data_IF_787073599525
#
_entry.id   IF_787073599525
#
_cell.length_a   1.000
_cell.length_b   1.000
_cell.length_c   1.000
_cell.angle_alpha   90.00
_cell.angle_beta   90.00
_cell.angle_gamma   90.00
#
_symmetry.space_group_name_H-M   'P 1'
#
loop_
_entity.id
_entity.type
_entity.pdbx_description
1 polymer ?
#
# COMPACT_ATOMS: atom_id res chain seq x y z
N UNK A 1 32.70 -1.04 -59.65
CA UNK A 1 33.65 -1.18 -58.36
C UNK A 1 33.15 -0.30 -57.17
N UNK A 2 32.78 -1.03 -56.08
CA UNK A 2 32.12 -0.33 -54.90
C UNK A 2 33.02 0.04 -53.96
N UNK A 3 33.27 1.15 -53.42
CA UNK A 3 33.89 1.81 -52.26
C UNK A 3 32.88 2.03 -51.00
N UNK A 4 33.08 1.10 -49.98
CA UNK A 4 32.58 1.00 -48.85
C UNK A 4 32.99 2.00 -47.95
N UNK A 5 32.41 3.10 -47.73
CA UNK A 5 32.60 4.01 -46.77
C UNK A 5 31.62 3.78 -45.71
N UNK A 6 32.68 3.31 -44.34
CA UNK A 6 32.20 3.03 -43.08
C UNK A 6 31.84 4.40 -42.31
N UNK A 7 30.19 4.46 -41.79
CA UNK A 7 29.85 5.39 -41.66
C UNK A 7 30.66 5.17 -39.76
N UNK A 8 31.24 5.62 -38.95
CA UNK A 8 31.75 5.26 -37.67
C UNK A 8 30.68 6.61 -37.30
N UNK A 9 29.52 6.20 -36.66
CA UNK A 9 29.23 7.17 -35.66
C UNK A 9 29.21 7.29 -34.12
N UNK A 10 30.17 8.20 -33.83
CA UNK A 10 30.42 8.12 -32.60
C UNK A 10 29.00 8.50 -31.35
N UNK A 11 28.82 7.09 -30.51
CA UNK A 11 27.73 7.33 -29.52
C UNK A 11 28.37 8.16 -28.50
N UNK A 12 28.33 9.29 -28.37
CA UNK A 12 28.47 10.63 -27.10
C UNK A 12 27.33 9.98 -26.43
N UNK A 13 27.82 9.04 -25.16
CA UNK A 13 27.51 8.91 -23.95
C UNK A 13 27.41 10.51 -23.25
N UNK A 14 26.00 11.13 -23.57
CA UNK A 14 25.88 12.03 -22.81
C UNK A 14 25.62 12.00 -20.88
N UNK A 15 26.68 11.81 -20.10
CA UNK A 15 26.75 11.76 -19.22
C UNK A 15 25.57 12.76 -18.52
N UNK A 16 24.05 11.90 -18.07
CA UNK A 16 23.45 12.56 -17.44
C UNK A 16 23.82 13.24 -16.07
N UNK A 17 23.97 14.02 -15.75
CA UNK A 17 24.68 14.72 -13.95
C UNK A 17 23.34 14.11 -13.47
N UNK A 18 23.87 13.49 -12.77
CA UNK A 18 23.19 13.48 -11.24
C UNK A 18 22.91 14.77 -9.92
N UNK A 19 22.13 15.58 -10.84
CA UNK A 19 21.67 16.74 -9.55
C UNK A 19 20.94 15.46 -8.28
N UNK A 20 22.05 15.64 -7.54
CA UNK A 20 21.93 15.53 -5.80
C UNK A 20 19.67 15.88 -5.65
N UNK A 21 19.34 15.24 -5.47
CA UNK A 21 18.44 14.74 -4.83
C UNK A 21 18.04 14.49 -3.45
N UNK A 22 18.69 14.83 -2.63
CA UNK A 22 18.78 14.68 -0.88
C UNK A 22 18.06 15.78 -0.54
N UNK A 23 16.68 16.42 -0.89
CA UNK A 23 15.80 17.18 0.02
C UNK A 23 14.74 16.82 0.85
N UNK A 24 13.72 15.31 0.28
CA UNK A 24 12.67 14.99 0.84
C UNK A 24 12.97 14.26 2.30
N UNK A 25 14.31 13.82 2.75
CA UNK A 25 14.44 13.13 4.24
C UNK A 25 14.24 13.93 5.23
N UNK A 26 13.60 15.57 5.19
CA UNK A 26 13.90 16.33 6.63
C UNK A 26 12.72 16.12 6.67
N UNK A 27 11.66 16.07 6.89
CA UNK A 27 10.78 16.14 7.14
C UNK A 27 9.71 14.42 8.09
N UNK A 28 10.67 13.54 8.40
CA UNK A 28 10.12 12.72 9.10
C UNK A 28 9.86 13.35 10.86
N UNK A 29 8.34 12.71 10.27
CA UNK A 29 7.81 12.83 12.51
C UNK A 29 8.05 11.43 12.79
N UNK A 30 9.26 11.48 13.09
CA UNK A 30 9.46 9.95 14.11
C UNK A 30 8.61 10.17 15.10
N UNK A 31 7.98 8.93 15.35
CA UNK A 31 6.98 9.17 16.61
C UNK A 31 8.84 7.52 17.62
N UNK A 32 8.72 8.10 19.08
CA UNK A 32 9.55 7.06 19.52
C UNK A 32 9.05 5.63 19.88
N UNK A 33 10.15 4.91 19.83
CA UNK A 33 10.02 3.69 19.46
C UNK A 33 9.98 2.92 21.15
N UNK A 34 9.01 2.28 21.36
CA UNK A 34 9.28 1.83 22.61
C UNK A 34 9.66 0.47 22.69
N UNK A 35 10.84 0.18 23.20
CA UNK A 35 11.29 -1.15 23.44
C UNK A 35 10.78 -2.05 24.15
N UNK A 36 10.70 -3.38 23.72
CA UNK A 36 10.54 -4.39 24.35
C UNK A 36 11.17 -4.99 25.87
N UNK A 37 10.46 -5.47 27.11
CA UNK A 37 11.60 -5.73 28.10
C UNK A 37 11.52 -6.61 28.16
N UNK A 38 13.06 -6.85 28.12
CA UNK A 38 13.89 -8.12 28.17
C UNK A 38 13.60 -8.84 29.85
N UNK A 39 13.14 -9.70 29.81
CA UNK A 39 12.52 -10.99 30.91
C UNK A 39 13.99 -11.78 30.92
N UNK A 40 14.65 -11.55 31.73
CA UNK A 40 15.94 -12.32 32.72
C UNK A 40 14.78 -13.39 32.99
N UNK A 41 15.56 -14.75 32.72
CA UNK A 41 15.01 -16.38 33.08
C UNK A 41 16.22 -16.39 34.13
N UNK A 42 16.34 -16.42 35.78
CA UNK A 42 17.32 -16.82 36.86
C UNK A 42 17.16 -17.83 36.93
N UNK A 43 18.38 -18.71 36.71
CA UNK A 43 18.22 -20.42 37.00
C UNK A 43 18.67 -20.02 38.59
N UNK A 44 17.71 -20.61 39.10
CA UNK A 44 18.09 -21.57 40.83
C UNK A 44 18.53 -22.89 40.29
N UNK A 45 19.26 -23.24 40.40
CA UNK A 45 19.92 -24.61 40.65
C UNK A 45 19.65 -25.03 42.18
N UNK A 46 19.31 -26.23 42.43
CA UNK A 46 18.74 -27.40 43.87
C UNK A 46 18.88 -27.99 43.21
N UNK A 47 19.24 -29.10 44.29
CA UNK A 47 20.43 -30.80 44.01
C UNK A 47 19.20 -32.18 44.60
N UNK A 48 18.97 -32.88 43.87
CA UNK A 48 18.56 -33.76 44.73
C UNK A 48 17.45 -35.09 44.46
N UNK A 49 17.92 -36.07 43.46
CA UNK A 49 17.31 -37.35 43.92
C UNK A 49 16.05 -37.98 43.06
N UNK A 50 15.63 -38.59 42.03
CA UNK A 50 15.06 -39.96 41.92
C UNK A 50 13.53 -39.88 42.26
N UNK A 51 12.84 -40.12 41.25
CA UNK A 51 11.91 -41.59 40.51
C UNK A 51 11.12 -41.21 39.31
N UNK A 52 11.03 -42.18 38.46
CA UNK A 52 9.69 -42.48 37.94
C UNK A 52 9.29 -41.53 36.45
N UNK A 53 8.20 -42.32 35.61
CA UNK A 53 7.63 -41.37 34.73
C UNK A 53 6.29 -41.53 34.97
N UNK A 54 5.58 -40.33 35.07
CA UNK A 54 3.81 -40.46 34.95
C UNK A 54 3.81 -38.80 33.65
N UNK A 55 3.26 -39.66 32.78
CA UNK A 55 2.15 -39.10 32.00
C UNK A 55 1.69 -37.89 31.84
N UNK A 56 1.88 -37.10 30.72
CA UNK A 56 1.54 -35.70 30.23
C UNK A 56 1.45 -35.88 29.30
N UNK A 57 0.17 -36.92 28.70
CA UNK A 57 -0.32 -37.17 27.78
C UNK A 57 -1.00 -35.62 27.41
N UNK A 58 -1.19 -34.63 26.42
CA UNK A 58 -1.89 -33.54 26.15
C UNK A 58 -0.93 -32.72 27.05
N UNK A 59 -0.30 -32.07 26.81
CA UNK A 59 0.09 -30.44 25.92
C UNK A 59 0.48 -30.43 24.81
N UNK A 60 -0.71 -30.84 23.87
CA UNK A 60 -0.61 -30.35 22.92
C UNK A 60 -0.34 -28.47 22.89
N UNK A 61 0.62 -27.89 22.57
CA UNK A 61 0.71 -26.73 22.67
C UNK A 61 -0.48 -26.10 21.36
N UNK A 62 -1.67 -25.47 22.11
CA UNK A 62 -2.62 -25.26 20.75
C UNK A 62 -1.58 -24.28 20.11
N UNK A 63 -1.35 -24.35 18.61
CA UNK A 63 -1.20 -23.18 18.02
C UNK A 63 -1.56 -21.86 17.96
N UNK A 64 -1.15 -20.80 18.92
CA UNK A 64 -1.39 -19.87 19.75
C UNK A 64 -0.95 -19.24 18.71
N UNK A 65 -1.79 -18.45 18.44
CA UNK A 65 -2.06 -17.22 17.10
C UNK A 65 -1.07 -17.46 16.24
N UNK A 66 -2.06 -17.92 14.90
CA UNK A 66 -1.89 -16.77 13.81
C UNK A 66 -1.10 -15.89 13.84
N UNK A 67 0.01 -15.39 14.16
CA UNK A 67 0.83 -14.09 13.80
C UNK A 67 0.23 -13.43 12.27
N UNK A 68 -1.01 -12.60 13.07
CA UNK A 68 -1.75 -12.05 11.92
C UNK A 68 -0.71 -11.75 10.55
N UNK A 69 -0.51 -11.91 9.34
CA UNK A 69 0.61 -11.16 8.77
C UNK A 69 0.07 -10.14 8.63
N UNK A 70 1.10 -9.23 9.24
CA UNK A 70 1.46 -7.75 8.94
C UNK A 70 1.69 -7.26 7.34
N UNK A 71 0.24 -6.91 6.79
CA UNK A 71 0.49 -6.60 5.27
C UNK A 71 0.96 -5.14 5.00
N UNK A 72 1.55 -4.63 4.40
CA UNK A 72 2.02 -3.06 3.66
C UNK A 72 1.23 -2.93 2.40
N UNK A 73 0.10 -2.29 2.76
CA UNK A 73 -0.80 -1.88 1.59
C UNK A 73 -0.39 -0.60 0.59
N UNK A 74 0.13 -0.40 0.03
CA UNK A 74 0.21 0.85 -1.11
C UNK A 74 -1.13 1.65 -1.82
N UNK A 75 -1.76 2.32 -1.52
CA UNK A 75 -2.76 3.15 -2.13
C UNK A 75 -2.19 4.05 -3.30
N UNK A 76 -3.15 4.16 -4.37
CA UNK A 76 -2.59 5.60 -5.65
C UNK A 76 -3.82 5.82 -5.94
N UNK A 77 -3.75 7.64 -6.02
CA UNK A 77 -4.85 7.88 -6.82
C UNK A 77 -3.82 8.61 -7.50
N UNK A 78 -4.17 8.25 -8.80
CA UNK A 78 -3.31 8.75 -9.46
C UNK A 78 -3.63 10.03 -10.52
N UNK A 79 -2.95 10.68 -11.38
CA UNK A 79 -3.57 11.86 -11.43
C UNK A 79 -2.33 12.68 -12.48
N UNK A 80 -2.69 13.30 -14.10
CA UNK A 80 -1.36 13.80 -15.15
C UNK A 80 -0.53 14.52 -14.65
N UNK A 81 -1.47 15.22 -13.38
CA UNK A 81 -0.32 16.95 -12.69
C UNK A 81 0.35 16.33 -11.32
N UNK A 82 -0.60 15.28 -10.40
CA UNK A 82 0.16 14.89 -9.23
C UNK A 82 -0.69 13.89 -8.73
N UNK A 83 0.05 12.98 -8.53
CA UNK A 83 -0.38 11.55 -7.99
C UNK A 83 -0.37 11.15 -6.29
N UNK A 84 -1.42 10.85 -5.99
CA UNK A 84 -1.37 10.90 -4.67
C UNK A 84 -0.55 9.29 -4.17
N UNK A 85 0.39 9.68 -3.13
CA UNK A 85 0.32 7.84 -2.30
C UNK A 85 -0.20 7.98 -0.89
N UNK A 86 -0.28 6.71 -0.95
CA UNK A 86 -0.85 6.63 0.88
C UNK A 86 -0.21 4.87 1.77
N UNK A 87 0.58 4.88 2.33
CA UNK A 87 0.95 3.54 2.47
C UNK A 87 0.52 3.45 3.94
N UNK A 88 -0.22 2.13 4.17
CA UNK A 88 -0.62 1.77 5.75
C UNK A 88 -0.53 0.51 5.80
N UNK A 89 -0.07 -0.26 7.21
CA UNK A 89 0.23 -1.39 7.54
C UNK A 89 -1.52 -2.14 7.97
N UNK A 90 -2.33 -2.89 7.32
CA UNK A 90 -2.58 -3.68 8.02
C UNK A 90 -2.06 -4.73 8.94
N UNK A 91 -2.86 -4.55 10.43
CA UNK A 91 -2.16 -5.58 11.46
C UNK A 91 -3.39 -6.79 11.68
N UNK A 92 -4.54 -6.80 10.76
CA UNK A 92 -5.80 -7.85 10.76
C UNK A 92 -6.97 -7.26 12.07
N UNK A 93 -6.54 -6.42 13.06
CA UNK A 93 -7.89 -5.75 13.85
C UNK A 93 -7.90 -4.36 13.09
N UNK A 94 -7.18 -3.72 12.14
CA UNK A 94 -7.69 -2.47 11.53
C UNK A 94 -6.15 -2.17 11.06
N UNK A 95 -6.04 -1.04 10.40
CA UNK A 95 -4.82 -0.25 9.70
C UNK A 95 -3.95 0.54 10.39
N UNK A 96 -2.84 0.97 10.34
CA UNK A 96 -1.92 1.73 10.80
C UNK A 96 -1.43 2.44 9.40
N UNK A 97 -1.10 3.72 10.10
CA UNK A 97 -0.55 4.88 8.87
C UNK A 97 1.33 4.56 9.17
N UNK A 98 1.50 4.69 7.85
CA UNK A 98 3.07 4.49 7.57
C UNK A 98 3.37 5.66 7.02
N UNK A 99 3.16 6.01 5.44
CA UNK A 99 3.44 7.44 5.20
C UNK A 99 1.92 7.72 3.89
N UNK A 100 2.62 8.75 3.69
CA UNK A 100 1.92 9.87 2.74
C UNK A 100 2.29 11.11 2.06
N UNK A 101 2.31 10.78 0.70
CA UNK A 101 2.06 12.32 0.28
C UNK A 101 1.91 12.53 -1.37
N UNK A 102 1.95 13.39 -2.47
CA UNK A 102 1.85 13.76 -3.76
C UNK A 102 3.39 13.70 -4.64
N UNK A 103 2.99 12.96 -5.49
CA UNK A 103 4.32 12.43 -6.65
C UNK A 103 3.51 13.90 -7.58
N UNK A 104 4.45 15.09 -7.44
CA UNK A 104 3.78 16.14 -8.26
C UNK A 104 5.24 16.07 -9.85
N UNK A 105 4.76 16.07 -11.05
CA UNK A 105 5.06 15.77 -12.22
C UNK A 105 6.09 17.10 -12.55
N UNK A 106 4.96 18.07 -12.24
CA UNK A 106 5.79 19.82 -12.46
C UNK A 106 5.41 20.30 -14.10
N UNK A 107 5.75 20.79 -14.46
CA UNK A 107 6.08 20.82 -15.51
C UNK A 107 6.81 20.08 -17.23
N UNK A 108 6.33 20.13 -18.58
CA UNK A 108 6.90 19.68 -18.92
C UNK A 108 6.05 18.81 -19.98
N UNK A 109 6.88 18.08 -20.97
CA UNK A 109 6.21 16.87 -22.09
C UNK A 109 5.21 15.87 -21.36
N UNK A 110 4.41 15.61 -21.77
CA UNK A 110 3.45 14.49 -21.28
C UNK A 110 4.34 13.31 -21.37
N UNK A 111 5.37 12.83 -21.95
CA UNK A 111 5.95 11.69 -21.57
C UNK A 111 6.96 11.51 -20.47
N UNK A 112 8.01 12.65 -20.44
CA UNK A 112 8.55 13.14 -19.34
C UNK A 112 7.91 12.78 -17.59
N UNK A 113 6.27 13.48 -17.81
CA UNK A 113 5.56 13.46 -16.59
C UNK A 113 5.03 11.90 -16.39
N UNK A 114 4.99 11.13 -17.18
CA UNK A 114 4.92 9.94 -16.83
C UNK A 114 6.00 9.34 -16.41
N UNK A 115 7.02 9.53 -16.85
CA UNK A 115 8.46 8.94 -16.49
C UNK A 115 8.80 9.27 -14.91
N UNK A 116 8.06 10.54 -14.38
CA UNK A 116 8.30 10.91 -13.07
C UNK A 116 7.36 10.47 -11.99
N UNK A 117 5.68 10.09 -12.90
CA UNK A 117 5.37 9.32 -11.95
C UNK A 117 5.50 7.52 -12.01
N UNK A 118 5.69 6.83 -12.61
CA UNK A 118 6.72 5.68 -12.70
C UNK A 118 7.65 5.63 -11.42
N UNK A 119 8.28 6.61 -11.86
CA UNK A 119 9.79 6.72 -11.33
C UNK A 119 9.32 6.53 -9.46
N UNK A 120 8.51 7.98 -9.62
CA UNK A 120 8.16 8.35 -7.89
C UNK A 120 7.11 7.24 -7.44
N UNK A 121 6.62 6.38 -7.92
CA UNK A 121 5.68 5.04 -7.43
C UNK A 121 6.84 4.20 -6.82
N UNK A 122 7.48 4.17 -8.02
CA UNK A 122 8.62 2.73 -7.92
C UNK A 122 9.87 2.99 -6.66
N UNK A 123 9.84 4.29 -6.51
CA UNK A 123 10.49 5.01 -5.18
C UNK A 123 10.06 4.68 -3.72
N UNK A 124 8.79 4.92 -3.90
CA UNK A 124 7.68 4.80 -2.92
C UNK A 124 7.24 2.94 -2.47
N UNK A 125 7.73 2.50 -3.41
CA UNK A 125 7.68 0.82 -3.17
C UNK A 125 9.03 0.68 -2.38
N UNK A 126 9.76 1.20 -3.13
CA UNK A 126 11.31 0.80 -2.74
C UNK A 126 11.81 1.29 -1.69
N UNK A 127 11.06 2.15 -0.86
CA UNK A 127 11.37 2.79 0.25
C UNK A 127 10.34 2.68 1.50
N UNK A 128 9.10 1.57 1.40
CA UNK A 128 8.70 1.15 2.27
C UNK A 128 7.89 0.08 2.20
N UNK A 129 8.78 -0.87 1.32
CA UNK A 129 8.35 -2.23 0.77
C UNK A 129 7.09 -3.21 1.30
N UNK A 130 6.05 -2.09 0.52
CA UNK A 130 4.57 -2.53 0.49
C UNK A 130 4.40 -3.90 -0.36
N UNK A 131 4.19 -4.63 0.13
CA UNK A 131 3.43 -6.30 -1.29
C UNK A 131 2.53 -6.18 -2.38
N UNK A 132 1.50 -5.03 -1.68
CA UNK A 132 0.13 -5.25 -2.48
C UNK A 132 0.12 -3.96 -2.97
N UNK A 133 -0.93 -3.23 -3.98
CA UNK A 133 -1.14 -1.94 -4.47
C UNK A 133 -2.04 -2.17 -4.85
N UNK A 134 -3.39 -0.98 -4.08
CA UNK A 134 -4.78 -0.76 -4.92
C UNK A 134 -4.74 0.59 -5.59
N UNK A 135 -5.42 0.68 -6.35
CA UNK A 135 -5.09 1.55 -7.47
C UNK A 135 -6.33 2.58 -7.73
N UNK A 136 -7.33 3.77 -7.91
CA UNK A 136 -8.38 4.09 -8.44
C UNK A 136 -8.53 3.92 -9.62
N UNK A 137 -9.97 3.17 -9.83
CA UNK A 137 -10.59 3.06 -11.89
C UNK A 137 -10.72 4.25 -12.25
N UNK A 138 -10.52 4.88 -13.20
CA UNK A 138 -11.03 6.04 -13.61
C UNK A 138 -12.24 5.87 -14.58
N UNK A 139 -13.49 6.34 -14.09
CA UNK A 139 -14.75 6.20 -15.06
C UNK A 139 -15.21 7.62 -15.60
N UNK A 140 -15.10 7.81 -16.57
CA UNK A 140 -15.74 8.77 -17.01
C UNK A 140 -15.65 10.31 -17.15
N UNK A 141 -14.27 10.95 -17.47
CA UNK A 141 -13.91 11.75 -17.84
C UNK A 141 -15.28 12.35 -18.75
N UNK A 142 -15.72 14.29 -18.41
CA UNK A 142 -15.99 15.05 -19.10
C UNK A 142 -15.49 15.45 -20.63
N UNK A 143 -14.59 15.33 -20.56
CA UNK A 143 -13.28 15.64 -21.71
C UNK A 143 -12.45 14.30 -21.59
N UNK A 144 -12.38 14.12 -22.73
CA UNK A 144 -12.26 12.53 -23.42
C UNK A 144 -10.03 13.05 -23.29
N UNK A 145 -9.45 14.20 -23.90
CA UNK A 145 -8.18 14.81 -23.62
C UNK A 145 -7.33 14.11 -22.42
N UNK A 146 -8.36 14.43 -21.25
CA UNK A 146 -8.20 14.86 -20.08
C UNK A 146 -8.49 13.64 -19.39
N UNK A 147 -9.16 12.61 -19.75
CA UNK A 147 -9.53 11.02 -19.37
C UNK A 147 -8.05 10.23 -20.13
N UNK A 148 -7.43 10.73 -21.18
CA UNK A 148 -6.49 9.89 -22.03
C UNK A 148 -5.24 10.66 -21.33
N UNK A 149 -4.89 11.24 -20.84
CA UNK A 149 -3.97 11.92 -19.83
C UNK A 149 -3.64 11.27 -18.40
N UNK A 150 -4.69 11.09 -18.45
CA UNK A 150 -5.28 10.54 -16.42
C UNK A 150 -5.03 8.88 -16.81
N UNK A 151 -5.32 8.53 -18.03
CA UNK A 151 -5.29 6.61 -17.87
C UNK A 151 -3.46 6.74 -18.50
N UNK A 152 -2.83 7.33 -18.99
CA UNK A 152 -1.48 7.39 -19.09
C UNK A 152 -0.69 7.06 -17.74
N UNK A 153 -0.97 8.07 -17.42
CA UNK A 153 -0.35 8.31 -16.06
C UNK A 153 -0.71 7.09 -14.88
N UNK A 154 -1.94 6.78 -15.12
CA UNK A 154 -2.48 5.51 -14.41
C UNK A 154 -1.74 3.98 -14.95
N UNK A 155 -1.81 4.23 -16.03
CA UNK A 155 -0.77 3.37 -16.96
C UNK A 155 0.49 3.19 -16.24
N UNK A 156 1.18 4.17 -16.27
CA UNK A 156 2.34 4.45 -16.00
C UNK A 156 2.85 4.07 -14.06
N UNK A 157 1.79 3.91 -13.28
CA UNK A 157 1.50 3.69 -12.00
C UNK A 157 1.53 2.40 -12.10
N UNK A 158 0.60 1.74 -12.40
CA UNK A 158 0.71 0.25 -12.55
C UNK A 158 1.63 -0.51 -13.01
N UNK A 159 2.21 -0.14 -14.02
CA UNK A 159 3.20 -0.80 -14.78
C UNK A 159 4.61 -0.70 -13.62
N UNK A 160 4.97 0.44 -12.93
CA UNK A 160 5.65 0.26 -11.61
C UNK A 160 5.52 -0.39 -10.80
N UNK A 161 4.28 -0.20 -10.28
CA UNK A 161 3.60 -1.58 -9.33
C UNK A 161 4.01 -2.67 -9.88
N UNK A 162 3.46 -3.56 -11.24
CA UNK A 162 3.80 -4.77 -11.59
C UNK A 162 5.64 -5.03 -11.73
N UNK A 163 6.26 -3.65 -12.05
CA UNK A 163 7.50 -4.11 -12.02
C UNK A 163 8.43 -4.47 -10.95
N UNK A 164 8.21 -4.02 -10.16
CA UNK A 164 8.31 -4.82 -8.53
C UNK A 164 7.44 -6.15 -7.74
N UNK A 165 6.92 -6.60 -8.68
CA UNK A 165 6.15 -7.56 -8.37
C UNK A 165 5.02 -7.45 -7.01
N UNK A 166 4.32 -6.16 -7.21
CA UNK A 166 2.91 -6.30 -6.26
C UNK A 166 2.22 -6.90 -6.64
N UNK A 167 0.80 -7.54 -5.88
CA UNK A 167 -0.13 -7.66 -6.00
C UNK A 167 -0.81 -6.43 -6.58
N UNK A 168 -1.83 -6.43 -7.24
CA UNK A 168 -2.79 -4.94 -8.21
C UNK A 168 -4.19 -5.42 -8.00
N UNK A 169 -4.84 -4.06 -7.10
CA UNK A 169 -6.43 -4.08 -7.15
C UNK A 169 -6.59 -2.85 -7.37
N UNK A 170 -7.76 -3.03 -8.51
CA UNK A 170 -8.63 -1.71 -8.74
C UNK A 170 -9.99 -1.60 -7.88
N UNK A 171 -10.31 -0.17 -7.85
CA UNK A 171 -11.37 -0.19 -6.80
C UNK A 171 -11.59 1.44 -7.47
N UNK A 172 -13.46 1.58 -7.19
CA UNK A 172 -14.08 2.58 -8.21
C UNK A 172 -13.97 3.72 -7.06
N UNK A 173 -14.55 4.74 -7.49
CA UNK A 173 -15.02 5.56 -6.22
C UNK A 173 -16.03 5.35 -5.14
N UNK A 174 -17.16 4.75 -5.45
CA UNK A 174 -17.89 3.88 -5.14
C UNK A 174 -17.55 2.98 -4.01
N UNK A 175 -16.59 2.28 -4.80
CA UNK A 175 -16.11 1.08 -3.56
C UNK A 175 -15.73 1.93 -2.43
N UNK A 176 -14.32 3.14 -3.14
CA UNK A 176 -13.81 3.44 -1.48
C UNK A 176 -14.32 4.06 -0.62
N UNK A 177 -15.81 5.06 -1.21
CA UNK A 177 -16.45 4.93 -0.20
C UNK A 177 -17.22 4.52 0.55
N UNK A 178 -17.95 3.38 -0.14
CA UNK A 178 -18.26 2.44 0.49
C UNK A 178 -17.55 2.01 1.84
N UNK A 179 -16.60 1.42 1.25
CA UNK A 179 -15.44 0.78 2.49
C UNK A 179 -15.16 1.62 3.68
N UNK A 180 -14.31 3.07 2.99
CA UNK A 180 -14.20 3.61 4.10
C UNK A 180 -15.36 4.75 4.79
N UNK A 181 -16.66 5.02 4.50
CA UNK A 181 -17.46 5.50 5.22
C UNK A 181 -18.43 5.03 4.66
N UNK A 182 -18.88 4.10 4.88
CA UNK A 182 -20.14 3.26 4.75
C UNK A 182 -21.28 3.48 3.67
N UNK A 183 -21.31 4.37 2.60
CA UNK A 183 -21.55 4.69 1.57
C UNK A 183 -21.37 5.17 0.81
N UNK A 184 -21.55 4.66 -1.00
CA UNK A 184 -20.83 4.97 -1.90
C UNK A 184 -21.74 6.49 -2.36
N UNK A 185 -22.17 7.44 -1.50
CA UNK A 185 -22.69 8.38 -1.81
C UNK A 185 -21.91 9.17 -1.06
N UNK A 186 -20.75 9.27 -0.69
CA UNK A 186 -19.78 9.89 0.77
C UNK A 186 -19.56 11.18 -0.20
N UNK A 187 -19.49 12.52 0.49
CA UNK A 187 -18.98 13.80 -0.12
C UNK A 187 -17.13 13.31 0.33
N UNK A 188 -16.39 13.79 -0.37
CA UNK A 188 -15.18 14.22 -0.33
C UNK A 188 -14.45 14.14 1.13
N UNK A 189 -15.39 15.25 1.75
CA UNK A 189 -14.88 15.85 3.49
C UNK A 189 -15.26 14.46 4.44
N UNK A 190 -15.83 13.72 3.94
CA UNK A 190 -16.92 12.76 4.73
C UNK A 190 -15.85 11.57 5.10
N UNK A 191 -15.23 11.05 3.31
CA UNK A 191 -13.91 10.40 3.53
C UNK A 191 -12.64 10.39 4.37
N UNK A 192 -12.16 11.74 4.00
CA UNK A 192 -11.20 12.36 4.36
C UNK A 192 -11.30 12.41 6.15
N UNK A 193 -12.39 12.92 6.55
CA UNK A 193 -12.71 12.80 7.95
C UNK A 193 -12.27 11.06 8.45
N UNK A 194 -13.24 10.37 7.67
CA UNK A 194 -13.01 8.60 8.19
C UNK A 194 -11.35 8.36 7.92
N UNK A 195 -11.22 8.68 7.08
CA UNK A 195 -9.49 8.50 7.01
C UNK A 195 -8.94 8.65 8.49
N UNK A 196 -8.76 9.50 8.73
CA UNK A 196 -8.27 10.82 9.78
C UNK A 196 -8.77 10.17 10.36
N UNK A 197 -9.82 10.09 10.79
CA UNK A 197 -10.20 8.51 12.07
C UNK A 197 -9.68 7.14 12.31
N UNK A 198 -9.81 6.21 11.55
CA UNK A 198 -9.23 5.25 10.71
C UNK A 198 -7.58 4.78 11.49
N UNK A 199 -7.17 6.39 10.88
CA UNK A 199 -5.45 6.32 10.92
C UNK A 199 -5.39 6.64 12.29
N UNK A 200 -5.78 7.20 12.56
CA UNK A 200 -5.47 7.82 14.04
C UNK A 200 -4.90 9.66 13.83
N UNK A 201 -5.07 9.88 12.77
CA UNK A 201 -4.61 11.64 11.96
C UNK A 201 -4.30 12.32 12.84
N UNK A 202 -3.61 13.02 13.26
CA UNK A 202 -3.87 14.32 13.94
C UNK A 202 -4.14 15.83 13.33
N UNK A 203 -3.32 15.67 11.84
CA UNK A 203 -3.15 16.78 11.00
C UNK A 203 -3.68 16.25 10.13
N UNK A 204 -4.68 16.92 9.04
CA UNK A 204 -5.42 17.01 8.19
C UNK A 204 -4.42 16.79 6.50
N UNK A 205 -4.40 15.60 5.80
CA UNK A 205 -3.37 15.31 5.21
C UNK A 205 -4.16 15.97 3.70
N UNK A 206 -3.04 16.50 2.85
CA UNK A 206 -3.16 16.73 1.31
C UNK A 206 -4.66 16.38 0.82
N UNK A 207 -5.20 16.76 0.08
CA UNK A 207 -6.60 15.69 -0.63
C UNK A 207 -5.82 14.38 -1.43
N UNK A 208 -5.48 15.05 -2.12
CA UNK A 208 -4.70 14.14 -3.49
C UNK A 208 -4.13 12.79 -2.01
N UNK A 209 -3.65 13.08 -0.93
CA UNK A 209 -3.34 12.03 -0.18
C UNK A 209 -3.77 10.82 0.41
N UNK A 210 -5.54 12.29 0.88
CA UNK A 210 -6.54 11.41 1.55
C UNK A 210 -7.49 10.42 0.48
N UNK A 211 -7.04 10.59 -0.67
CA UNK A 211 -8.16 9.89 -1.29
C UNK A 211 -6.79 8.11 -2.08
N UNK A 212 -5.52 8.91 -1.77
CA UNK A 212 -4.35 7.41 -1.74
C UNK A 212 -4.55 6.75 -0.50
N UNK A 213 -4.57 7.41 0.63
CA UNK A 213 -5.31 6.58 2.12
C UNK A 213 -6.42 5.86 1.83
N UNK A 214 -7.47 6.54 1.94
CA UNK A 214 -8.81 5.92 1.29
C UNK A 214 -8.60 4.75 0.39
N UNK A 215 -7.88 4.63 -0.65
CA UNK A 215 -8.02 3.50 -1.58
C UNK A 215 -7.22 2.44 -0.78
N UNK A 216 -6.01 2.47 -0.11
CA UNK A 216 -5.50 1.54 0.58
C UNK A 216 -5.99 0.97 2.03
N UNK A 217 -6.86 1.94 2.58
CA UNK A 217 -7.62 1.46 3.62
C UNK A 217 -9.02 0.38 2.39
N UNK A 218 -9.59 0.55 1.54
CA UNK A 218 -10.59 -0.06 0.79
C UNK A 218 -9.90 -1.41 0.56
N UNK A 219 -8.58 -1.69 0.03
CA UNK A 219 -7.91 -2.85 -0.31
C UNK A 219 -7.95 -3.46 0.85
N UNK A 220 -7.25 -3.18 2.14
CA UNK A 220 -7.59 -3.65 3.06
C UNK A 220 -8.51 -4.67 3.91
N UNK A 221 -9.63 -3.80 3.78
CA UNK A 221 -10.94 -4.41 3.93
C UNK A 221 -11.36 -5.23 3.27
N UNK A 222 -11.03 -5.08 2.07
CA UNK A 222 -11.50 -6.05 1.21
C UNK A 222 -10.86 -7.16 0.86
N UNK A 223 -9.77 -7.17 1.39
CA UNK A 223 -8.58 -8.48 1.58
C UNK A 223 -9.25 -9.43 2.89
N UNK A 224 -9.47 -8.58 4.19
CA UNK A 224 -10.02 -8.96 5.10
C UNK A 224 -11.56 -9.37 5.11
N UNK A 225 -12.27 -9.16 4.09
CA UNK A 225 -13.63 -10.22 3.95
C UNK A 225 -13.21 -11.17 3.31
N UNK A 226 -12.20 -11.30 2.22
CA UNK A 226 -11.78 -12.51 1.62
C UNK A 226 -11.03 -13.14 2.24
N UNK A 227 -9.90 -13.06 3.42
CA UNK A 227 -10.14 -14.08 4.31
C UNK A 227 -10.81 -14.37 5.38
N UNK A 228 -11.31 -15.46 5.27
CA UNK A 228 -12.24 -16.61 5.88
C UNK A 228 -12.19 -16.68 7.61
N UNK A 229 -13.19 -15.14 7.77
CA UNK A 229 -12.83 -15.51 9.45
C UNK A 229 -13.72 -17.16 9.68
N UNK A 230 -12.57 -17.78 9.81
CA UNK A 230 -13.13 -19.01 10.47
C UNK A 230 -14.43 -19.45 10.25
N UNK A 231 -15.16 -19.60 9.07
CA UNK A 231 -16.62 -19.68 8.75
C UNK A 231 -16.50 -20.57 7.83
N UNK A 232 -15.46 -21.88 7.98
CA UNK A 232 -15.27 -23.25 7.07
C UNK A 232 -16.33 -24.32 7.92
N UNK A 233 -17.03 -23.86 9.00
CA UNK A 233 -17.80 -24.48 9.51
C UNK A 233 -20.14 -24.63 9.20
N UNK A 234 -19.66 -22.96 8.23
CA UNK A 234 -20.81 -22.84 8.23
C UNK A 234 -22.01 -23.55 6.80
N UNK A 235 -22.33 -25.14 7.09
CA UNK A 235 -22.93 -25.70 6.39
C UNK A 235 -24.17 -24.68 5.74
N UNK A 236 -24.16 -24.77 5.06
CA UNK A 236 -25.52 -24.12 4.20
C UNK A 236 -26.50 -25.15 4.59
N UNK A 237 -26.93 -24.79 4.99
CA UNK A 237 -28.79 -25.00 5.39
C UNK A 237 -29.93 -23.99 4.55
N UNK A 238 -30.23 -24.70 3.97
CA UNK A 238 -31.11 -24.33 2.84
C UNK A 238 -32.60 -23.46 3.29
N UNK A 239 -32.85 -22.41 3.06
CA UNK A 239 -33.68 -21.88 3.49
C UNK A 239 -33.84 -20.22 3.10
N UNK A 240 -34.28 -19.78 2.11
CA UNK A 240 -34.69 -18.80 1.70
C UNK A 240 -34.80 -17.45 2.79
N UNK A 241 -33.66 -16.77 1.75
CA UNK A 241 -34.16 -15.34 2.47
C UNK A 241 -34.78 -14.53 1.13
N UNK A 242 -35.82 -13.82 2.27
CA UNK A 242 -36.86 -12.64 1.78
C UNK A 242 -36.60 -11.74 2.01
N UNK A 243 -36.65 -10.30 1.40
CA UNK A 243 -36.35 -9.03 1.68
C UNK A 243 -36.72 -8.57 2.74
#
# INVERSE_FOLDING_TARGET
MKTWMTCRTSIQTRKFRTTSWNNWADRRQVIPSQKPGERSCEHHAAIGLRLLPLCCTYCFASPSQAAGVMTLILGIDPGSRITGYGVVRDTGRGCVYVASGCIRTGSGELHERLQIVYRGVREVIKTYGPVTMGVEKVFMARNADSALKLGQARGAAIVAGAEEALEIAEYTATQVKQAVAGTGGANKEQVMMMVMHLLKLTQKPQIDASDALAIALCHAHTRSSLIPHGLSTARSRGGRLRL
#
